data_IF_674807163646
#
_entry.id   IF_674807163646
#
_cell.length_a   1.000
_cell.length_b   1.000
_cell.length_c   1.000
_cell.angle_alpha   90.00
_cell.angle_beta   90.00
_cell.angle_gamma   90.00
#
_symmetry.space_group_name_H-M   'P 1'
#
loop_
_entity.id
_entity.type
_entity.pdbx_description
1 polymer ?
#
# COMPACT_ATOMS: atom_id res chain seq x y z
N UNK A 1 -8.74 0.84 16.71
CA UNK A 1 -9.07 -0.67 16.05
C UNK A 1 -7.81 -1.08 15.56
N UNK A 2 -6.55 -1.49 15.02
CA UNK A 2 -5.41 -1.89 14.55
C UNK A 2 -5.05 -2.04 13.71
N UNK A 3 -6.26 -2.13 12.58
CA UNK A 3 -6.55 -2.91 11.34
C UNK A 3 -5.63 -2.17 9.91
N UNK A 4 -4.68 -2.76 9.13
CA UNK A 4 -4.15 -2.03 8.23
C UNK A 4 -4.46 -3.00 7.12
N UNK A 5 -4.71 -2.22 6.02
CA UNK A 5 -5.16 -3.71 4.97
C UNK A 5 -4.04 -3.58 4.30
N UNK A 6 -3.48 -4.69 4.06
CA UNK A 6 -2.53 -5.67 2.74
C UNK A 6 -3.54 -5.18 1.01
N UNK A 7 -2.73 -4.16 0.98
CA UNK A 7 -3.46 -4.03 -0.44
C UNK A 7 -1.78 -4.17 -1.39
N UNK A 8 -1.45 -5.12 -1.79
CA UNK A 8 -0.15 -5.43 -2.70
C UNK A 8 -0.92 -6.48 -3.35
N UNK A 9 -0.47 -6.44 -4.45
CA UNK A 9 -0.55 -7.46 -6.03
C UNK A 9 -1.76 -7.24 -6.62
N UNK A 10 -2.64 -7.94 -7.13
CA UNK A 10 -3.95 -7.65 -8.11
C UNK A 10 -4.71 -6.95 -6.73
N UNK A 11 -5.32 -5.74 -6.59
CA UNK A 11 -5.90 -4.93 -6.03
C UNK A 11 -6.91 -4.72 -7.27
N UNK A 12 -8.19 -5.24 -7.16
CA UNK A 12 -9.67 -4.55 -7.60
C UNK A 12 -9.73 -3.23 -7.30
N UNK A 13 -10.78 -2.62 -7.83
CA UNK A 13 -11.31 -1.09 -7.34
C UNK A 13 -12.12 -2.22 -6.70
N UNK A 14 -12.85 -2.78 -6.31
CA UNK A 14 -13.95 -2.92 -5.12
C UNK A 14 -13.37 -3.10 -3.73
N UNK A 15 -11.57 -3.84 -3.73
CA UNK A 15 -11.10 -4.06 -2.43
C UNK A 15 -10.19 -2.31 -2.25
N UNK A 16 -10.14 -1.37 -3.38
CA UNK A 16 -10.21 0.41 -2.83
C UNK A 16 -11.15 0.57 -2.12
N UNK A 17 -12.73 0.35 -2.67
CA UNK A 17 -13.59 0.87 -2.34
C UNK A 17 -14.17 0.21 -0.97
N UNK A 18 -14.06 -1.18 -0.72
CA UNK A 18 -14.12 -1.76 0.94
C UNK A 18 -12.87 -1.01 1.91
N UNK A 19 -11.98 -0.77 1.28
CA UNK A 19 -10.72 -0.38 2.59
C UNK A 19 -11.41 1.26 2.91
N UNK A 20 -11.76 2.05 1.86
CA UNK A 20 -12.36 3.11 1.57
C UNK A 20 -13.67 3.50 2.71
N UNK A 21 -14.58 2.63 2.35
CA UNK A 21 -15.81 2.38 3.22
C UNK A 21 -15.31 1.75 4.55
N UNK A 22 -14.45 1.14 5.06
CA UNK A 22 -14.42 1.08 6.50
C UNK A 22 -12.76 1.76 7.06
N UNK A 23 -12.50 2.94 6.75
CA UNK A 23 -11.57 4.19 6.30
C UNK A 23 -10.07 3.18 6.86
N UNK A 24 -9.94 2.01 6.30
CA UNK A 24 -8.96 1.23 6.93
C UNK A 24 -7.41 1.95 6.41
N UNK A 25 -6.36 2.42 6.80
CA UNK A 25 -4.89 2.90 6.16
C UNK A 25 -4.21 1.80 4.67
N UNK A 26 -4.30 1.78 4.41
CA UNK A 26 -3.36 1.37 3.52
C UNK A 26 -1.79 0.81 3.57
N UNK A 27 -1.10 -0.08 2.61
CA UNK A 27 -0.22 -0.23 2.74
C UNK A 27 0.79 -0.03 1.38
N UNK A 28 2.28 0.54 1.51
CA UNK A 28 2.86 0.72 0.36
C UNK A 28 4.51 0.05 0.74
N UNK A 29 5.12 -0.68 0.09
CA UNK A 29 6.25 -1.36 0.26
C UNK A 29 7.47 -0.26 -0.80
N UNK A 30 7.99 0.08 -0.10
CA UNK A 30 9.48 1.09 -0.64
C UNK A 30 10.14 0.40 -1.60
N UNK A 31 10.39 -1.30 -1.55
CA UNK A 31 11.24 -2.27 -2.29
C UNK A 31 10.51 -2.03 -3.83
N UNK A 32 9.32 -1.95 -3.77
CA UNK A 32 8.79 -1.65 -4.88
C UNK A 32 8.59 -0.35 -5.87
N UNK A 33 9.17 0.81 -5.34
CA UNK A 33 9.26 2.01 -5.55
C UNK A 33 10.02 2.43 -6.96
N UNK A 34 11.20 1.56 -6.80
CA UNK A 34 12.59 1.72 -7.80
C UNK A 34 12.82 1.44 -9.38
N UNK A 35 11.56 0.62 -10.02
CA UNK A 35 11.29 0.09 -10.94
C UNK A 35 10.38 1.28 -11.85
N UNK A 36 10.65 0.93 -13.61
CA UNK A 36 9.75 1.87 -14.25
C UNK A 36 7.96 1.63 -13.94
N UNK A 37 7.40 2.84 -13.94
CA UNK A 37 5.83 2.44 -13.82
C UNK A 37 5.57 1.97 -11.81
N UNK A 38 6.24 2.65 -11.33
CA UNK A 38 6.25 2.42 -9.65
C UNK A 38 5.92 3.62 -8.84
N UNK A 39 5.35 4.51 -9.56
CA UNK A 39 5.42 5.62 -9.16
C UNK A 39 4.29 5.31 -7.79
N UNK A 40 3.58 4.70 -7.48
CA UNK A 40 2.22 4.82 -6.72
C UNK A 40 3.53 4.30 -5.19
N UNK A 41 4.52 3.16 -5.60
CA UNK A 41 5.13 2.94 -4.20
C UNK A 41 6.52 4.11 -3.96
N UNK A 42 6.34 5.10 -4.43
CA UNK A 42 7.42 6.53 -3.99
C UNK A 42 6.55 6.70 -2.80
N UNK A 43 7.75 7.43 -1.83
CA UNK A 43 7.52 8.01 -0.59
C UNK A 43 6.85 9.21 -0.34
N UNK A 44 7.15 9.86 -1.43
CA UNK A 44 6.92 11.62 -1.94
C UNK A 44 5.54 11.14 -2.57
N UNK A 45 4.98 9.82 -3.25
CA UNK A 45 3.36 9.97 -3.27
C UNK A 45 2.46 9.62 -2.43
N UNK A 46 2.91 8.89 -1.47
CA UNK A 46 2.23 8.10 -0.75
C UNK A 46 0.86 9.29 -0.38
N UNK A 47 -0.42 8.78 0.34
CA UNK A 47 -1.69 9.25 0.42
C UNK A 47 -1.32 9.43 2.48
N UNK A 48 -1.65 10.56 2.74
CA UNK A 48 -2.35 10.08 4.30
C UNK A 48 -2.23 9.63 5.16
N UNK A 49 -3.14 8.50 4.32
CA UNK A 49 -4.24 7.28 5.01
C UNK A 49 -3.26 5.85 5.05
N UNK A 50 -2.16 6.14 4.78
CA UNK A 50 -1.12 5.05 4.20
C UNK A 50 0.09 4.68 5.36
N UNK A 51 0.61 3.56 5.50
CA UNK A 51 1.86 3.18 5.82
C UNK A 51 2.45 2.72 4.91
N UNK A 52 3.73 3.33 5.21
CA UNK A 52 4.91 3.01 4.55
C UNK A 52 5.75 2.06 5.10
N UNK A 53 6.43 0.98 4.62
CA UNK A 53 7.34 -0.09 5.04
C UNK A 53 8.59 -0.46 4.16
N UNK A 54 9.56 -0.53 4.80
CA UNK A 54 10.95 -1.09 4.27
C UNK A 54 11.10 -1.66 2.92
N UNK A 55 10.58 -2.73 3.64
CA UNK A 55 10.81 -4.41 3.28
C UNK A 55 9.68 -5.05 3.73
N UNK A 56 9.03 -6.50 3.22
CA UNK A 56 8.57 -7.21 4.09
C UNK A 56 9.06 -8.49 4.31
N UNK A 57 9.05 -9.06 5.16
CA UNK A 57 8.97 -10.14 5.68
C UNK A 57 9.01 -11.82 5.29
N UNK A 58 8.19 -11.34 4.16
CA UNK A 58 8.03 -12.59 3.14
C UNK A 58 9.30 -12.39 1.88
N UNK A 59 10.04 -11.14 1.85
CA UNK A 59 11.11 -10.85 1.30
C UNK A 59 12.14 -11.43 1.32
N UNK A 60 12.55 -12.76 0.84
CA UNK A 60 13.60 -13.22 1.34
C UNK A 60 13.79 -14.72 0.54
#
# INVERSE_FOLDING_TARGET
MPFVAEDLGLVTPKVHELREHFGLPGMRVLQFGFSVGAEMYQPHRYPKNYRGYTVRDDND
#
